data_IF_747065554733
#
_entry.id   IF_747065554733
#
_cell.length_a   1.000
_cell.length_b   1.000
_cell.length_c   1.000
_cell.angle_alpha   90.00
_cell.angle_beta   90.00
_cell.angle_gamma   90.00
#
_symmetry.space_group_name_H-M   'P 1'
#
loop_
_entity.id
_entity.type
_entity.pdbx_description
1 polymer ?
#
# COMPACT_ATOMS: atom_id res chain seq x y z
N UNK A 1 15.95 -48.24 0.89
CA UNK A 1 16.09 -46.90 0.35
C UNK A 1 14.84 -46.79 0.72
N UNK A 2 14.55 -45.98 2.09
CA UNK A 2 12.98 -44.97 2.37
C UNK A 2 13.23 -43.76 0.97
N UNK A 3 12.16 -43.93 -0.01
CA UNK A 3 11.83 -42.90 -0.78
C UNK A 3 11.56 -41.18 0.23
N UNK A 4 12.79 -40.63 -0.21
CA UNK A 4 12.56 -39.44 0.69
C UNK A 4 11.33 -38.32 -0.38
N UNK A 5 10.21 -38.99 -1.05
CA UNK A 5 9.70 -38.05 -1.37
C UNK A 5 8.63 -37.60 -0.74
N UNK A 6 7.79 -36.38 -0.50
CA UNK A 6 6.74 -36.26 0.34
C UNK A 6 5.70 -37.02 -0.23
N UNK A 7 4.73 -37.40 0.71
CA UNK A 7 3.71 -38.08 0.81
C UNK A 7 2.58 -37.20 0.19
N UNK A 8 1.82 -37.95 -0.04
CA UNK A 8 0.18 -37.18 -0.15
C UNK A 8 -0.14 -36.12 0.17
N UNK A 9 0.06 -36.45 1.79
CA UNK A 9 -0.54 -35.64 2.57
C UNK A 9 0.53 -33.98 2.68
N UNK A 10 1.79 -34.29 2.82
CA UNK A 10 3.14 -33.38 2.94
C UNK A 10 2.70 -32.27 1.65
N UNK A 11 2.18 -33.18 0.42
CA UNK A 11 2.37 -32.34 -1.23
C UNK A 11 1.16 -31.41 -0.70
N UNK A 12 -0.28 -31.51 -0.59
CA UNK A 12 -1.14 -30.75 -0.30
C UNK A 12 -0.62 -29.55 0.68
N UNK A 13 -0.01 -29.99 1.84
CA UNK A 13 0.04 -28.76 2.89
C UNK A 13 1.31 -28.03 1.98
N UNK A 14 2.05 -28.51 1.29
CA UNK A 14 3.31 -27.27 0.42
C UNK A 14 2.39 -26.66 -0.38
N UNK A 15 0.98 -27.58 -1.23
CA UNK A 15 0.37 -26.32 -2.06
C UNK A 15 -0.72 -25.55 -1.36
N UNK A 16 -1.00 -25.40 0.05
CA UNK A 16 -1.67 -24.44 0.87
C UNK A 16 -0.56 -23.79 1.10
N UNK A 17 0.82 -23.89 1.51
CA UNK A 17 1.24 -22.57 1.95
C UNK A 17 1.93 -22.11 1.01
N UNK A 18 2.15 -22.60 -0.21
CA UNK A 18 2.30 -21.77 -1.69
C UNK A 18 1.37 -20.52 -1.61
N UNK A 19 -0.16 -21.30 -1.82
CA UNK A 19 -1.28 -20.46 -2.29
C UNK A 19 -1.18 -19.07 -0.97
N UNK A 20 -1.14 -19.52 0.15
CA UNK A 20 -0.95 -18.85 1.69
C UNK A 20 0.19 -17.78 1.35
N UNK A 21 1.38 -18.24 0.70
CA UNK A 21 2.18 -16.82 0.45
C UNK A 21 2.84 -16.41 -0.71
N UNK A 22 1.82 -16.74 -1.49
CA UNK A 22 1.74 -15.97 -2.56
C UNK A 22 1.32 -14.50 -2.63
N UNK A 23 0.26 -13.73 -2.20
CA UNK A 23 0.05 -12.35 -1.79
C UNK A 23 1.47 -12.09 -1.21
N UNK A 24 2.40 -12.55 -0.15
CA UNK A 24 3.50 -12.03 0.35
C UNK A 24 4.35 -11.89 -0.95
N UNK A 25 4.59 -12.99 -1.60
CA UNK A 25 5.69 -12.68 -2.88
C UNK A 25 5.36 -11.67 -3.72
N UNK A 26 4.41 -11.13 -4.00
CA UNK A 26 3.92 -10.19 -4.74
C UNK A 26 4.22 -8.88 -4.20
N UNK A 27 3.64 -8.46 -3.06
CA UNK A 27 3.93 -7.65 -1.89
C UNK A 27 5.49 -7.30 -2.33
N UNK A 28 6.07 -8.42 -1.56
CA UNK A 28 7.50 -8.32 -1.55
C UNK A 28 8.57 -7.92 -3.22
N UNK A 29 8.12 -8.02 -3.85
CA UNK A 29 8.38 -8.15 -5.50
C UNK A 29 8.47 -6.01 -5.47
N UNK A 30 6.47 -6.14 -5.14
CA UNK A 30 6.63 -4.63 -5.48
C UNK A 30 7.52 -3.90 -4.35
N UNK A 31 7.46 -3.96 -3.32
CA UNK A 31 7.96 -3.19 -2.14
C UNK A 31 9.93 -3.41 -2.31
N UNK A 32 10.30 -4.20 -3.05
CA UNK A 32 11.65 -4.52 -3.47
C UNK A 32 11.86 -3.43 -4.58
N UNK A 33 11.42 -2.89 -5.23
CA UNK A 33 11.75 -1.99 -6.37
C UNK A 33 12.33 -0.64 -5.96
N UNK A 34 13.73 -0.48 -6.31
CA UNK A 34 14.28 1.03 -6.47
C UNK A 34 13.86 1.53 -7.76
N UNK A 35 12.91 1.15 -8.83
CA UNK A 35 12.52 2.31 -9.58
C UNK A 35 11.37 3.66 -9.04
N UNK A 36 10.83 3.34 -8.04
CA UNK A 36 9.71 4.43 -7.43
C UNK A 36 9.76 4.33 -5.99
N UNK A 37 9.51 5.18 -5.76
CA UNK A 37 9.09 5.48 -4.08
C UNK A 37 7.95 4.63 -3.31
N UNK A 38 8.53 3.56 -2.62
CA UNK A 38 7.48 2.69 -1.99
C UNK A 38 7.14 2.93 -0.65
N UNK A 39 7.14 3.91 -0.40
CA UNK A 39 6.93 4.20 0.92
C UNK A 39 5.58 4.58 0.90
N UNK A 40 5.03 4.96 -0.27
CA UNK A 40 3.48 5.50 -0.08
C UNK A 40 2.57 4.16 -1.01
N UNK A 41 3.23 2.97 -0.81
CA UNK A 41 2.47 1.65 -1.42
C UNK A 41 2.72 0.89 0.22
N UNK A 42 3.74 0.49 0.84
CA UNK A 42 3.59 0.11 1.93
C UNK A 42 2.72 -0.24 2.93
N UNK A 43 2.07 1.03 3.29
CA UNK A 43 0.73 0.77 4.14
C UNK A 43 -0.85 0.35 3.74
N UNK A 44 -0.74 0.67 2.40
CA UNK A 44 -1.63 -0.25 1.68
C UNK A 44 -1.45 -1.75 1.54
N UNK A 45 -0.47 -2.33 1.20
CA UNK A 45 -0.19 -3.41 1.06
C UNK A 45 -0.44 -4.41 1.89
N UNK A 46 0.10 -3.83 3.55
CA UNK A 46 -0.32 -4.60 4.35
C UNK A 46 -1.61 -4.30 4.80
N UNK A 47 -2.31 -2.94 4.57
CA UNK A 47 -3.93 -3.40 5.07
C UNK A 47 -4.50 -4.78 4.03
N UNK A 48 -4.14 -4.28 2.77
CA UNK A 48 -4.49 -5.85 2.19
C UNK A 48 -3.86 -6.95 2.31
N UNK A 49 -2.80 -7.52 2.68
CA UNK A 49 -2.97 -8.50 2.92
C UNK A 49 -3.11 -8.78 4.81
N UNK A 50 -3.52 -8.00 5.25
CA UNK A 50 -4.37 -8.29 6.33
C UNK A 50 -5.53 -9.04 5.91
N UNK A 51 -6.29 -7.87 5.30
CA UNK A 51 -7.71 -8.42 4.45
C UNK A 51 -7.80 -9.56 4.23
N UNK A 52 -6.57 -9.99 3.25
CA UNK A 52 -6.59 -11.06 2.70
C UNK A 52 -6.71 -12.33 3.23
N UNK A 53 -5.91 -12.12 4.43
CA UNK A 53 -5.52 -13.11 5.65
C UNK A 53 -7.01 -13.31 6.80
N UNK A 54 -7.83 -12.67 6.21
CA UNK A 54 -9.03 -12.09 7.41
C UNK A 54 -10.38 -12.66 6.60
N UNK A 55 -10.31 -12.59 5.29
CA UNK A 55 -11.51 -12.60 4.56
C UNK A 55 -10.73 -13.65 3.42
N UNK A 56 -10.32 -13.58 2.64
CA UNK A 56 -10.24 -14.56 1.37
C UNK A 56 -9.54 -16.15 1.61
N UNK A 57 -9.08 -16.25 2.87
CA UNK A 57 -8.03 -17.21 3.70
C UNK A 57 -9.10 -17.64 4.98
N UNK A 58 -9.47 -16.91 4.57
CA UNK A 58 -10.74 -17.78 5.98
C UNK A 58 -11.40 -19.37 5.71
N UNK A 59 -10.81 -20.17 6.30
CA UNK A 59 -11.44 -21.61 6.49
C UNK A 59 -10.82 -21.57 4.87
N UNK A 60 -10.22 -21.32 3.83
CA UNK A 60 -9.86 -21.60 2.71
C UNK A 60 -8.36 -22.91 2.72
N UNK A 61 -7.97 -23.17 3.97
CA UNK A 61 -6.96 -24.55 4.03
C UNK A 61 -7.70 -25.56 4.17
N UNK A 62 -7.54 -26.99 4.24
CA UNK A 62 -7.83 -28.32 4.36
C UNK A 62 -7.36 -28.60 5.41
N UNK A 63 -5.71 -28.59 5.34
CA UNK A 63 -5.06 -28.57 6.56
C UNK A 63 -4.92 -27.68 7.99
N UNK A 64 -4.86 -28.34 9.12
CA UNK A 64 -4.66 -27.94 10.21
C UNK A 64 -3.02 -26.92 10.27
N UNK A 65 -2.14 -27.70 9.77
CA UNK A 65 -0.96 -26.71 9.20
C UNK A 65 -1.00 -25.31 8.26
N UNK A 66 -2.00 -25.97 7.75
CA UNK A 66 -2.16 -24.45 6.80
C UNK A 66 -2.62 -23.33 7.28
N UNK A 67 -3.64 -23.62 8.17
CA UNK A 67 -4.55 -23.04 9.17
C UNK A 67 -3.97 -22.07 9.99
N UNK A 68 -3.05 -23.08 10.91
CA UNK A 68 -2.29 -22.51 11.94
C UNK A 68 -0.99 -21.49 11.34
N UNK A 69 -0.45 -21.84 10.17
CA UNK A 69 0.56 -20.59 9.47
C UNK A 69 -0.24 -19.62 9.51
N UNK A 70 -1.90 -19.55 8.72
CA UNK A 70 -1.86 -18.23 8.33
C UNK A 70 -2.60 -17.78 9.86
N UNK A 71 -3.32 -18.38 10.75
CA UNK A 71 -3.10 -17.53 12.22
C UNK A 71 -1.83 -16.81 12.49
N UNK A 72 -0.87 -17.80 12.25
CA UNK A 72 0.74 -17.06 12.55
C UNK A 72 1.26 -16.03 12.05
N UNK A 73 0.85 -15.97 10.61
CA UNK A 73 0.95 -14.56 9.82
C UNK A 73 0.35 -13.79 10.60
N UNK A 74 -0.87 -13.95 10.42
CA UNK A 74 -1.65 -12.65 10.70
C UNK A 74 -1.76 -11.90 12.32
N UNK A 75 -1.34 -12.96 13.08
CA UNK A 75 -1.10 -12.30 14.94
C UNK A 75 0.62 -11.72 14.46
N UNK A 76 1.30 -12.11 13.66
CA UNK A 76 2.58 -11.79 13.57
C UNK A 76 2.54 -10.35 13.12
N UNK A 77 1.91 -10.48 11.91
CA UNK A 77 1.50 -9.09 10.81
C UNK A 77 0.69 -7.55 11.90
N UNK A 78 -0.17 -8.30 12.20
CA UNK A 78 -0.63 -7.37 13.18
C UNK A 78 -0.07 -6.97 14.15
N UNK A 79 0.77 -7.54 15.20
CA UNK A 79 2.10 -7.75 16.33
C UNK A 79 2.78 -6.24 15.67
N UNK A 80 3.31 -6.61 14.49
CA UNK A 80 4.55 -5.71 14.29
C UNK A 80 4.08 -4.62 13.87
N UNK A 81 2.91 -4.22 12.99
CA UNK A 81 2.02 -3.27 13.12
C UNK A 81 0.82 -2.27 14.15
N UNK A 82 0.90 -2.99 15.25
CA UNK A 82 0.35 -1.93 16.15
C UNK A 82 0.56 -0.87 16.72
N UNK A 83 1.97 -0.06 15.90
CA UNK A 83 2.25 1.35 15.85
C UNK A 83 1.98 1.68 14.83
N UNK A 84 1.67 3.00 14.79
CA UNK A 84 0.76 4.27 14.08
C UNK A 84 2.07 4.47 13.45
N UNK A 85 2.67 4.10 12.47
CA UNK A 85 3.97 4.58 11.25
C UNK A 85 2.87 5.59 10.15
N UNK A 86 3.25 7.05 11.56
CA UNK A 86 3.12 8.38 10.57
C UNK A 86 2.96 8.18 9.75
N UNK A 87 5.01 8.06 9.41
CA UNK A 87 5.45 8.32 7.63
C UNK A 87 4.93 7.50 6.59
N UNK A 88 4.00 6.79 6.79
CA UNK A 88 3.79 5.46 5.81
C UNK A 88 2.28 5.77 4.80
N UNK A 89 1.57 6.61 6.40
CA UNK A 89 0.19 7.16 5.83
C UNK A 89 0.32 8.48 5.06
N UNK A 90 1.54 9.42 5.88
CA UNK A 90 1.46 10.12 4.90
C UNK A 90 2.07 9.85 3.49
N UNK A 91 2.73 9.04 3.40
CA UNK A 91 3.53 8.84 2.24
C UNK A 91 2.60 7.98 1.19
N UNK A 92 1.73 7.10 1.70
CA UNK A 92 0.45 7.07 1.08
C UNK A 92 -0.59 8.19 0.24
N UNK A 93 -0.70 9.19 1.43
CA UNK A 93 -1.32 10.33 1.29
C UNK A 93 -0.81 11.33 -0.25
N UNK A 94 0.54 11.54 -0.09
CA UNK A 94 1.04 12.05 -0.85
C UNK A 94 1.52 11.45 -2.44
N UNK A 95 0.97 10.27 -2.25
CA UNK A 95 1.27 9.27 -3.81
C UNK A 95 -0.88 9.26 -3.96
N UNK A 96 -0.48 9.84 -5.24
CA UNK A 96 -2.04 10.63 -6.10
C UNK A 96 -2.98 9.17 -6.38
N UNK A 97 -2.48 7.85 -5.96
CA UNK A 97 -3.24 6.63 -6.05
C UNK A 97 -3.70 6.18 -4.84
N UNK A 98 -3.35 6.47 -3.54
CA UNK A 98 -3.79 6.03 -2.06
C UNK A 98 -4.41 7.51 -1.56
N UNK A 99 -4.17 8.86 -2.11
CA UNK A 99 -4.87 10.29 -1.47
C UNK A 99 -6.32 10.08 -0.67
N UNK A 100 -7.22 9.54 -0.79
CA UNK A 100 -8.25 9.04 -0.20
C UNK A 100 -7.96 8.23 1.64
N UNK A 101 -6.99 7.73 1.29
CA UNK A 101 -6.69 6.29 2.50
C UNK A 101 -7.93 6.02 2.58
N UNK A 102 -8.64 5.13 1.79
CA UNK A 102 -9.54 4.62 1.98
C UNK A 102 -9.48 2.78 2.57
N UNK A 103 -8.51 2.75 2.76
CA UNK A 103 -8.09 1.37 3.91
C UNK A 103 -7.79 2.01 5.41
N UNK A 104 -7.83 3.01 5.97
CA UNK A 104 -7.93 2.96 7.38
C UNK A 104 -9.54 4.14 8.00
N UNK A 105 -9.49 4.00 8.92
CA UNK A 105 -10.55 4.66 9.50
C UNK A 105 -10.64 6.09 9.77
N UNK A 106 -12.02 6.69 9.29
CA UNK A 106 -12.13 8.21 9.00
C UNK A 106 -11.52 8.74 10.16
N UNK A 107 -10.89 8.67 11.47
CA UNK A 107 -10.63 9.09 12.94
C UNK A 107 -8.97 9.19 12.11
N UNK A 108 -8.56 8.19 11.81
CA UNK A 108 -6.80 8.10 11.34
C UNK A 108 -6.71 9.33 10.03
N UNK A 109 -7.24 8.99 9.15
CA UNK A 109 -7.52 9.66 8.12
C UNK A 109 -7.75 11.31 8.02
N UNK A 110 -8.58 11.63 8.84
CA UNK A 110 -9.13 13.50 9.31
C UNK A 110 -7.50 13.52 10.51
N UNK A 111 -7.11 12.42 11.34
CA UNK A 111 -5.67 12.96 12.30
C UNK A 111 -4.54 13.42 10.93
N UNK A 112 -4.20 12.65 9.92
CA UNK A 112 -3.30 12.71 8.77
C UNK A 112 -3.32 13.78 8.16
N UNK A 113 -4.96 14.11 7.68
CA UNK A 113 -4.55 15.56 7.26
C UNK A 113 -5.02 16.44 7.37
N UNK A 114 -4.63 16.67 8.95
CA UNK A 114 -4.86 18.02 9.84
C UNK A 114 -3.41 18.12 9.89
N UNK A 115 -2.79 17.10 9.74
CA UNK A 115 -1.14 17.31 10.26
C UNK A 115 -0.31 17.64 9.10
N UNK A 116 -0.90 17.63 7.83
CA UNK A 116 0.00 17.53 6.81
C UNK A 116 -0.55 18.66 6.39
N UNK A 117 -1.53 19.33 6.60
CA UNK A 117 -2.01 20.65 6.47
C UNK A 117 -0.94 21.59 7.46
N UNK A 118 -0.55 21.58 8.79
CA UNK A 118 -0.25 22.11 9.68
C UNK A 118 1.03 21.90 9.11
N UNK A 119 1.85 21.21 8.77
CA UNK A 119 2.68 20.73 8.41
C UNK A 119 3.63 21.86 6.67
N UNK A 120 2.59 21.52 6.21
CA UNK A 120 2.25 22.17 4.68
C UNK A 120 2.44 23.73 4.80
N UNK A 121 1.62 24.58 6.27
CA UNK A 121 1.92 25.79 6.64
C UNK A 121 2.86 26.50 7.07
N UNK A 122 3.43 25.50 7.94
CA UNK A 122 4.66 26.02 8.71
C UNK A 122 6.02 25.88 7.46
N UNK A 123 5.82 24.73 6.58
CA UNK A 123 7.08 24.82 5.43
C UNK A 123 7.08 25.72 4.72
N UNK A 124 5.41 26.27 4.33
CA UNK A 124 4.73 27.47 3.16
C UNK A 124 5.65 29.05 4.05
N UNK A 125 5.35 28.80 5.56
CA UNK A 125 6.10 30.38 6.22
C UNK A 125 7.55 30.47 6.17
N UNK A 126 8.13 29.02 6.26
CA UNK A 126 9.67 29.07 6.49
C UNK A 126 10.47 28.80 4.99
N UNK A 127 9.59 28.98 3.97
CA UNK A 127 10.55 28.68 2.71
C UNK A 127 11.61 29.46 2.19
N UNK A 128 12.37 28.64 2.09
CA UNK A 128 14.10 29.37 1.74
C UNK A 128 13.98 28.54 0.45
N UNK A 129 14.31 29.42 -1.14
CA UNK A 129 14.15 28.85 -2.09
C UNK A 129 15.09 27.31 -2.05
N UNK A 130 14.54 26.69 -2.19
CA UNK A 130 15.26 25.14 -2.67
C UNK A 130 16.12 24.80 -4.12
N UNK A 131 16.87 24.21 -4.17
CA UNK A 131 17.97 23.23 -5.42
C UNK A 131 17.07 22.41 -6.05
N UNK A 132 17.30 22.76 -7.20
CA UNK A 132 16.63 21.53 -7.90
C UNK A 132 16.69 20.29 -7.57
N UNK A 133 15.56 19.82 -7.49
CA UNK A 133 15.56 18.46 -7.32
C UNK A 133 15.85 17.27 -8.39
N UNK A 134 17.00 16.60 -9.07
CA UNK A 134 17.19 16.18 -10.09
C UNK A 134 16.22 14.55 -10.26
N UNK A 135 15.08 14.61 -11.01
CA UNK A 135 14.11 13.69 -11.39
C UNK A 135 14.31 12.80 -12.13
N UNK A 136 15.61 11.57 -11.96
CA UNK A 136 15.71 10.63 -12.85
C UNK A 136 14.87 9.78 -13.69
N UNK A 137 14.27 10.22 -14.58
CA UNK A 137 13.45 9.64 -15.54
C UNK A 137 13.54 8.22 -16.03
N UNK A 138 13.56 7.30 -14.78
CA UNK A 138 13.68 5.74 -15.29
C UNK A 138 12.15 5.38 -15.32
N UNK A 139 11.75 5.21 -16.81
CA UNK A 139 10.58 4.73 -16.97
C UNK A 139 10.26 3.30 -17.06
N UNK A 140 9.63 2.41 -15.44
CA UNK A 140 9.81 1.10 -15.10
C UNK A 140 8.44 0.67 -16.15
N UNK A 141 8.84 -0.46 -16.33
CA UNK A 141 7.27 -1.36 -16.47
C UNK A 141 7.01 -2.26 -15.59
N UNK A 142 5.84 -1.47 -15.17
CA UNK A 142 4.92 -2.28 -14.14
C UNK A 142 4.22 -3.08 -14.92
N UNK A 143 4.39 -4.57 -14.80
CA UNK A 143 3.51 -5.49 -15.25
C UNK A 143 2.26 -5.63 -13.75
N UNK A 144 1.33 -6.02 -14.59
CA UNK A 144 -0.04 -6.59 -13.76
C UNK A 144 -0.18 -7.13 -12.49
N UNK A 145 -0.53 -5.81 -11.69
CA UNK A 145 -0.82 -6.12 -10.32
C UNK A 145 -2.02 -5.66 -9.90
N UNK A 146 -2.53 -5.43 -10.90
CA UNK A 146 -4.11 -4.99 -11.18
C UNK A 146 -5.23 -5.56 -10.36
N UNK A 147 -4.92 -7.15 -9.74
CA UNK A 147 -5.45 -7.91 -8.75
C UNK A 147 -5.67 -7.52 -7.95
N UNK A 148 -4.52 -7.04 -7.17
CA UNK A 148 -4.07 -6.73 -6.05
C UNK A 148 -5.10 -5.49 -5.30
N UNK A 149 -5.27 -4.78 -5.37
CA UNK A 149 -5.84 -3.14 -5.25
C UNK A 149 -7.49 -3.31 -5.17
N UNK A 150 -8.43 -3.27 -4.18
CA UNK A 150 -9.64 -2.66 -3.89
C UNK A 150 -10.40 -1.51 -5.11
N UNK A 151 -11.14 -1.80 -5.01
CA UNK A 151 -12.62 -0.77 -5.69
C UNK A 151 -12.27 0.29 -4.75
N UNK A 152 -11.69 2.02 -5.30
CA UNK A 152 -12.23 2.98 -4.33
C UNK A 152 -13.71 3.74 -4.00
N UNK A 153 -13.65 4.25 -2.88
CA UNK A 153 -14.87 4.87 -2.22
C UNK A 153 -15.29 5.91 -3.52
N UNK A 154 -16.36 6.35 -3.61
CA UNK A 154 -17.04 7.42 -4.39
C UNK A 154 -16.66 8.71 -3.79
N UNK A 155 -16.49 9.84 -4.29
CA UNK A 155 -15.74 11.00 -4.28
C UNK A 155 -16.66 12.36 -4.19
N UNK A 156 -16.70 12.64 -2.82
CA UNK A 156 -17.13 13.96 -2.57
C UNK A 156 -16.22 15.02 -3.25
N UNK A 157 -16.75 16.37 -4.20
CA UNK A 157 -15.86 17.19 -4.40
C UNK A 157 -16.24 18.66 -3.46
N UNK A 158 -15.51 19.13 -2.97
CA UNK A 158 -16.05 20.06 -1.90
C UNK A 158 -15.34 21.23 -2.59
N UNK A 159 -15.82 22.54 -2.10
CA UNK A 159 -15.22 24.10 -2.51
C UNK A 159 -13.41 23.86 -1.91
N UNK A 160 -12.70 24.41 -2.81
CA UNK A 160 -11.05 24.38 -2.58
C UNK A 160 -10.97 25.69 -1.64
N UNK A 161 -10.69 25.16 -0.17
CA UNK A 161 -10.19 26.54 0.17
C UNK A 161 -8.60 26.40 0.56
N UNK A 162 -7.79 26.00 -0.07
CA UNK A 162 -6.33 25.42 0.37
C UNK A 162 -6.16 24.52 -0.53
N UNK A 163 -4.45 24.22 -0.84
CA UNK A 163 -3.62 23.82 -1.44
C UNK A 163 -3.89 22.02 -1.37
N UNK A 164 -3.85 21.39 -0.19
CA UNK A 164 -4.25 20.10 0.40
C UNK A 164 -6.08 20.03 -0.40
N UNK A 165 -6.62 20.69 -0.16
CA UNK A 165 -7.86 20.49 -0.72
C UNK A 165 -8.32 20.62 -2.50
N UNK A 166 -7.37 21.19 -2.93
CA UNK A 166 -7.03 21.12 -4.64
C UNK A 166 -6.80 19.89 -5.07
N UNK A 167 -5.32 19.52 -4.26
CA UNK A 167 -4.67 18.37 -4.58
C UNK A 167 -6.03 16.81 -4.03
N UNK A 168 -6.79 16.96 -2.93
CA UNK A 168 -7.64 16.02 -2.91
C UNK A 168 -9.12 15.87 -3.91
N UNK A 169 -9.41 17.26 -4.78
CA UNK A 169 -10.48 17.08 -5.57
C UNK A 169 -9.67 16.58 -6.56
N UNK A 170 -8.67 16.63 -7.33
CA UNK A 170 -7.83 16.05 -8.28
C UNK A 170 -8.39 14.64 -8.70
N UNK A 171 -8.54 13.94 -9.94
CA UNK A 171 -9.01 12.86 -9.76
C UNK A 171 -7.47 11.74 -9.00
N UNK A 172 -7.65 10.81 -8.17
CA UNK A 172 -7.12 9.43 -8.07
C UNK A 172 -6.18 8.94 -9.55
N UNK A 173 -5.14 8.55 -9.02
CA UNK A 173 -4.50 7.74 -10.51
C UNK A 173 -4.87 6.38 -9.93
N UNK A 174 -5.60 5.19 -10.90
CA UNK A 174 -5.42 4.12 -11.09
C UNK A 174 -4.29 3.58 -10.08
N UNK A 175 -4.83 2.39 -9.02
CA UNK A 175 -3.63 1.40 -8.94
C UNK A 175 -2.50 0.62 -9.93
N UNK A 176 -3.55 0.25 -10.72
CA UNK A 176 -3.12 -0.16 -11.94
C UNK A 176 -2.03 -0.14 -13.60
N UNK A 177 -1.76 1.52 -13.25
CA UNK A 177 -0.78 2.08 -14.29
C UNK A 177 0.63 2.25 -14.11
N UNK A 178 1.28 2.34 -14.91
CA UNK A 178 2.82 2.56 -15.18
C UNK A 178 3.17 3.64 -14.85
N UNK A 179 2.48 4.53 -13.75
CA UNK A 179 2.79 5.85 -13.59
C UNK A 179 3.91 6.38 -12.08
N UNK A 180 4.78 6.44 -12.43
CA UNK A 180 5.74 7.47 -11.47
C UNK A 180 4.90 8.40 -10.20
N UNK A 181 4.94 8.38 -9.51
CA UNK A 181 4.48 9.68 -8.58
C UNK A 181 4.96 10.42 -8.81
N UNK A 182 6.15 11.05 -9.15
CA UNK A 182 6.82 11.95 -9.41
C UNK A 182 6.67 12.98 -10.50
N UNK A 183 6.40 11.89 -11.38
CA UNK A 183 6.05 12.58 -13.00
C UNK A 183 4.60 13.02 -12.79
N UNK A 184 3.62 12.59 -11.78
CA UNK A 184 2.20 13.23 -11.74
C UNK A 184 2.60 14.51 -10.82
N UNK A 185 3.50 14.46 -9.92
CA UNK A 185 3.69 16.08 -9.40
C UNK A 185 3.93 17.21 -9.82
N UNK A 186 4.83 16.58 -11.28
CA UNK A 186 6.00 17.14 -12.08
C UNK A 186 4.68 17.90 -13.23
N UNK A 187 3.69 17.18 -13.07
CA UNK A 187 2.82 17.95 -14.18
C UNK A 187 1.48 18.46 -13.91
N UNK A 188 1.32 17.90 -12.48
CA UNK A 188 0.24 18.85 -11.73
C UNK A 188 0.70 19.65 -10.45
N UNK A 189 1.95 20.78 -10.73
CA UNK A 189 1.98 21.61 -9.89
C UNK A 189 0.61 22.71 -9.93
N UNK A 190 0.78 22.61 -8.53
CA UNK A 190 -0.27 23.57 -7.82
C UNK A 190 0.66 24.84 -7.03
#
# INVERSE_FOLDING_TARGET
MEELYPTSHEWKIIKEIVELLCPFESVTCLLSRATYPTIGLTYPSLCNLKEILETEFILSFETDIAENCRKAILEDLQSRWKFFQKLYLKGSFLNPRFKSLDFVSQEIHKKIINQLQTEYEVLKNNWIPSIPVRSNKNQSNLTTMSSFWKKKNERNVTPIKNEVQHYLNLPELPALEKYNSFTWWTTNKT
#
